data_IF_868301424828
#
_entry.id   IF_868301424828
#
_cell.length_a   1.000
_cell.length_b   1.000
_cell.length_c   1.000
_cell.angle_alpha   90.00
_cell.angle_beta   90.00
_cell.angle_gamma   90.00
#
_symmetry.space_group_name_H-M   'P 1'
#
loop_
_entity.id
_entity.type
_entity.pdbx_description
1 polymer ?
2 non-polymer ?
3 water ?
#
# COMPACT_ATOMS: atom_id res chain seq x y z
N UNK A 1 46.01 7.76 1.81
CA UNK A 1 45.38 8.44 2.98
C UNK A 1 44.05 7.74 3.28
N UNK A 2 43.76 7.49 4.54
CA UNK A 2 42.51 6.83 4.88
C UNK A 2 41.26 7.63 4.48
N UNK A 3 41.41 8.95 4.41
CA UNK A 3 40.33 9.85 4.02
C UNK A 3 40.08 9.76 2.51
N UNK A 4 41.16 9.81 1.73
CA UNK A 4 41.07 9.70 0.28
C UNK A 4 40.39 8.38 -0.10
N UNK A 5 40.76 7.32 0.62
CA UNK A 5 40.19 6.01 0.36
C UNK A 5 38.68 6.05 0.56
N UNK A 6 38.24 6.73 1.61
CA UNK A 6 36.82 6.84 1.90
C UNK A 6 36.04 7.65 0.87
N UNK A 7 36.71 8.61 0.25
CA UNK A 7 36.06 9.39 -0.76
C UNK A 7 35.85 8.55 -2.03
N UNK A 8 36.88 7.79 -2.41
CA UNK A 8 36.83 6.92 -3.59
C UNK A 8 35.65 5.99 -3.42
N UNK A 9 35.46 5.48 -2.21
CA UNK A 9 34.35 4.60 -1.91
C UNK A 9 33.04 5.33 -2.12
N UNK A 10 32.97 6.54 -1.58
CA UNK A 10 31.76 7.34 -1.71
C UNK A 10 31.51 7.61 -3.20
N UNK A 11 32.53 8.14 -3.88
CA UNK A 11 32.41 8.45 -5.29
C UNK A 11 32.09 7.24 -6.17
N UNK A 12 32.70 6.10 -5.90
CA UNK A 12 32.46 4.91 -6.71
C UNK A 12 31.19 4.12 -6.39
N UNK A 13 30.72 4.19 -5.15
CA UNK A 13 29.53 3.42 -4.76
C UNK A 13 28.31 4.25 -4.35
N UNK A 14 28.52 5.54 -4.12
CA UNK A 14 27.40 6.37 -3.71
C UNK A 14 26.99 6.10 -2.28
N UNK A 15 27.82 5.35 -1.56
CA UNK A 15 27.55 5.03 -0.16
C UNK A 15 28.70 5.52 0.70
N UNK A 16 28.38 6.05 1.87
CA UNK A 16 29.42 6.51 2.78
C UNK A 16 30.02 5.28 3.48
N UNK A 17 31.35 5.22 3.62
CA UNK A 17 32.01 4.09 4.29
C UNK A 17 31.25 3.65 5.55
N UNK A 18 30.99 4.61 6.44
CA UNK A 18 30.24 4.32 7.66
C UNK A 18 28.79 4.69 7.40
N UNK A 19 27.85 3.79 7.72
CA UNK A 19 28.07 2.47 8.33
C UNK A 19 28.09 1.32 7.31
N UNK A 20 27.81 1.64 6.05
CA UNK A 20 27.74 0.64 4.99
C UNK A 20 28.88 -0.36 4.83
N UNK A 21 30.11 0.08 5.03
CA UNK A 21 31.24 -0.82 4.88
C UNK A 21 32.11 -1.02 6.12
N UNK A 22 32.15 -0.01 6.99
CA UNK A 22 32.95 -0.12 8.21
C UNK A 22 32.36 -1.19 9.13
N UNK A 23 31.06 -1.44 8.98
CA UNK A 23 30.39 -2.43 9.81
C UNK A 23 29.77 -3.55 9.01
N UNK A 24 30.35 -3.89 7.86
CA UNK A 24 29.76 -4.93 7.04
C UNK A 24 30.42 -6.32 7.11
N UNK A 25 29.56 -7.33 7.20
CA UNK A 25 30.01 -8.71 7.21
C UNK A 25 30.95 -9.14 8.32
N UNK A 26 31.81 -10.10 8.00
CA UNK A 26 32.77 -10.66 8.97
C UNK A 26 34.19 -10.18 8.84
N UNK A 27 34.52 -9.50 7.74
CA UNK A 27 35.87 -9.02 7.56
C UNK A 27 35.95 -7.50 7.66
N UNK A 28 35.25 -6.82 6.76
CA UNK A 28 35.24 -5.37 6.74
C UNK A 28 34.86 -4.86 8.13
N UNK A 29 33.77 -5.40 8.68
CA UNK A 29 33.31 -4.93 9.97
C UNK A 29 33.77 -5.61 11.26
N UNK A 30 34.67 -6.59 11.16
CA UNK A 30 35.14 -7.27 12.36
C UNK A 30 36.68 -7.26 12.44
N UNK A 31 37.27 -6.19 11.93
CA UNK A 31 38.70 -6.06 11.95
C UNK A 31 39.46 -7.04 11.07
N UNK A 32 38.73 -7.84 10.29
CA UNK A 32 39.40 -8.80 9.43
C UNK A 32 39.67 -10.09 10.19
N UNK A 33 38.96 -10.24 11.30
CA UNK A 33 39.10 -11.41 12.16
C UNK A 33 38.43 -12.64 11.59
N UNK A 34 37.23 -12.46 11.04
CA UNK A 34 36.51 -13.60 10.49
C UNK A 34 36.68 -13.73 8.99
N UNK A 35 36.22 -14.85 8.44
CA UNK A 35 36.33 -15.05 7.01
C UNK A 35 35.25 -14.30 6.25
N UNK A 36 35.58 -13.77 5.06
CA UNK A 36 34.65 -13.02 4.21
C UNK A 36 33.32 -13.75 4.03
N UNK A 37 32.22 -13.02 4.12
CA UNK A 37 30.89 -13.61 4.01
C UNK A 37 30.39 -13.59 2.56
N UNK A 38 30.90 -12.68 1.75
CA UNK A 38 30.49 -12.58 0.36
C UNK A 38 31.52 -11.76 -0.42
N UNK A 39 31.21 -11.43 -1.67
CA UNK A 39 32.13 -10.68 -2.53
C UNK A 39 32.54 -9.32 -1.99
N UNK A 40 31.57 -8.52 -1.55
CA UNK A 40 31.86 -7.21 -1.00
C UNK A 40 32.76 -7.36 0.22
N UNK A 41 32.42 -8.34 1.06
CA UNK A 41 33.20 -8.60 2.26
C UNK A 41 34.63 -8.91 1.86
N UNK A 42 34.78 -9.71 0.81
CA UNK A 42 36.09 -10.11 0.31
C UNK A 42 36.92 -8.93 -0.19
N UNK A 43 36.25 -7.87 -0.64
CA UNK A 43 36.98 -6.70 -1.13
C UNK A 43 37.91 -6.12 -0.06
N UNK A 44 37.45 -6.12 1.18
CA UNK A 44 38.26 -5.61 2.28
C UNK A 44 39.48 -6.49 2.48
N UNK A 45 39.29 -7.80 2.41
CA UNK A 45 40.41 -8.74 2.56
C UNK A 45 41.45 -8.47 1.49
N UNK A 46 41.00 -8.32 0.24
CA UNK A 46 41.93 -8.08 -0.86
C UNK A 46 42.65 -6.75 -0.70
N UNK A 47 41.96 -5.81 -0.04
CA UNK A 47 42.53 -4.50 0.21
C UNK A 47 43.67 -4.60 1.22
N UNK A 48 43.47 -5.35 2.30
CA UNK A 48 44.52 -5.51 3.30
C UNK A 48 45.77 -6.16 2.73
N UNK A 49 45.58 -7.16 1.88
CA UNK A 49 46.71 -7.83 1.28
C UNK A 49 47.47 -6.87 0.41
N UNK A 50 46.74 -6.01 -0.28
CA UNK A 50 47.36 -5.03 -1.16
C UNK A 50 48.29 -4.13 -0.35
N UNK A 51 47.82 -3.70 0.82
CA UNK A 51 48.61 -2.86 1.72
C UNK A 51 49.76 -3.69 2.29
N UNK A 52 49.46 -4.95 2.61
CA UNK A 52 50.47 -5.83 3.18
C UNK A 52 51.73 -5.89 2.35
N UNK A 53 51.57 -5.77 1.02
CA UNK A 53 52.69 -5.81 0.11
C UNK A 53 53.50 -4.51 0.06
N UNK A 54 53.00 -3.48 0.74
CA UNK A 54 53.71 -2.19 0.75
C UNK A 54 54.37 -1.99 2.11
N UNK A 55 55.43 -2.75 2.34
CA UNK A 55 56.17 -2.71 3.58
C UNK A 55 56.80 -1.36 3.94
N UNK A 56 57.53 -0.77 3.00
CA UNK A 56 58.18 0.53 3.24
C UNK A 56 57.25 1.72 3.16
N UNK A 57 55.95 1.49 2.99
CA UNK A 57 55.02 2.61 2.89
C UNK A 57 54.11 2.73 4.09
N UNK A 58 53.47 3.89 4.19
CA UNK A 58 52.54 4.14 5.28
C UNK A 58 51.16 4.35 4.64
N UNK A 59 50.57 3.26 4.10
CA UNK A 59 49.28 3.21 3.42
C UNK A 59 48.13 3.98 4.09
N UNK A 60 48.26 4.24 5.39
CA UNK A 60 47.21 4.91 6.12
C UNK A 60 47.42 6.39 6.34
N UNK A 61 48.66 6.86 6.19
CA UNK A 61 48.97 8.26 6.44
C UNK A 61 49.39 9.04 5.21
N UNK A 62 49.96 8.36 4.23
CA UNK A 62 50.42 9.03 3.03
C UNK A 62 49.27 9.51 2.16
N UNK A 63 49.29 10.79 1.80
CA UNK A 63 48.26 11.39 0.96
C UNK A 63 48.74 11.42 -0.48
N UNK A 64 48.14 10.59 -1.32
CA UNK A 64 48.53 10.50 -2.73
C UNK A 64 47.78 11.51 -3.60
N UNK A 65 47.92 11.35 -4.91
CA UNK A 65 47.29 12.24 -5.88
C UNK A 65 46.44 11.47 -6.87
N UNK A 66 45.14 11.75 -6.90
CA UNK A 66 44.22 11.08 -7.83
C UNK A 66 43.13 12.02 -8.34
N UNK A 67 42.50 11.63 -9.44
CA UNK A 67 41.44 12.42 -10.03
C UNK A 67 40.29 11.55 -10.50
N UNK A 68 39.09 12.11 -10.49
CA UNK A 68 37.91 11.38 -10.96
C UNK A 68 36.96 12.37 -11.63
N UNK A 69 37.52 13.27 -12.44
CA UNK A 69 36.73 14.28 -13.12
C UNK A 69 35.75 13.71 -14.14
N UNK A 70 36.16 12.65 -14.82
CA UNK A 70 35.34 12.05 -15.86
C UNK A 70 34.79 10.66 -15.61
N UNK A 71 34.44 10.38 -14.35
CA UNK A 71 33.87 9.08 -14.00
C UNK A 71 34.81 7.93 -13.68
N UNK A 72 36.10 8.10 -13.92
CA UNK A 72 37.04 7.03 -13.63
C UNK A 72 38.25 7.50 -12.85
N UNK A 73 38.49 6.83 -11.73
CA UNK A 73 39.62 7.16 -10.86
C UNK A 73 40.93 6.94 -11.59
N UNK A 74 41.75 7.99 -11.61
CA UNK A 74 43.05 7.94 -12.24
C UNK A 74 44.07 8.49 -11.26
N UNK A 75 44.99 7.62 -10.83
CA UNK A 75 46.04 7.99 -9.89
C UNK A 75 47.08 8.91 -10.53
N UNK A 76 47.27 10.08 -9.94
CA UNK A 76 48.23 11.04 -10.47
C UNK A 76 49.65 10.50 -10.39
N UNK A 77 50.62 11.38 -10.26
CA UNK A 77 52.01 10.96 -10.17
C UNK A 77 52.66 11.51 -8.91
N UNK A 79 55.73 9.53 -6.19
CA UNK A 79 56.24 8.68 -5.13
C UNK A 79 55.84 7.22 -5.39
N UNK A 80 56.82 6.32 -5.57
CA UNK A 80 56.46 4.92 -5.81
C UNK A 80 55.41 4.44 -4.82
N UNK A 81 55.53 4.87 -3.57
CA UNK A 81 54.59 4.49 -2.53
C UNK A 81 53.21 5.09 -2.82
N UNK A 82 53.17 6.40 -3.01
CA UNK A 82 51.90 7.07 -3.26
C UNK A 82 51.08 6.38 -4.33
N UNK A 83 51.70 6.16 -5.48
CA UNK A 83 51.03 5.51 -6.61
C UNK A 83 50.51 4.11 -6.24
N UNK A 84 51.36 3.29 -5.64
CA UNK A 84 50.97 1.93 -5.26
C UNK A 84 49.81 1.94 -4.27
N UNK A 85 49.90 2.84 -3.29
CA UNK A 85 48.85 2.95 -2.29
C UNK A 85 47.56 3.32 -3.04
N UNK A 86 47.65 4.32 -3.91
CA UNK A 86 46.49 4.75 -4.68
C UNK A 86 45.83 3.59 -5.45
N UNK A 87 46.64 2.77 -6.11
CA UNK A 87 46.11 1.63 -6.86
C UNK A 87 45.32 0.71 -5.93
N UNK A 88 45.89 0.39 -4.78
CA UNK A 88 45.18 -0.47 -3.82
C UNK A 88 43.79 0.10 -3.52
N UNK A 89 43.75 1.40 -3.22
CA UNK A 89 42.50 2.06 -2.89
C UNK A 89 41.53 2.01 -4.05
N UNK A 90 42.05 2.32 -5.24
CA UNK A 90 41.23 2.31 -6.45
C UNK A 90 40.58 0.94 -6.61
N UNK A 91 41.40 -0.10 -6.66
CA UNK A 91 40.91 -1.46 -6.80
C UNK A 91 39.75 -1.78 -5.86
N UNK A 92 39.92 -1.48 -4.57
CA UNK A 92 38.88 -1.75 -3.59
C UNK A 92 37.60 -0.95 -3.86
N UNK A 93 37.74 0.34 -4.19
CA UNK A 93 36.55 1.14 -4.47
C UNK A 93 35.85 0.48 -5.65
N UNK A 94 36.62 0.14 -6.69
CA UNK A 94 36.03 -0.52 -7.84
C UNK A 94 35.43 -1.88 -7.46
N UNK A 95 36.05 -2.56 -6.50
CA UNK A 95 35.55 -3.86 -6.06
C UNK A 95 34.19 -3.69 -5.38
N UNK A 96 34.07 -2.71 -4.49
CA UNK A 96 32.79 -2.48 -3.83
C UNK A 96 31.72 -2.17 -4.88
N UNK A 97 32.09 -1.36 -5.87
CA UNK A 97 31.17 -0.97 -6.95
C UNK A 97 30.69 -2.16 -7.76
N UNK A 98 31.62 -2.94 -8.30
CA UNK A 98 31.28 -4.10 -9.11
C UNK A 98 30.38 -5.10 -8.37
N UNK A 99 30.40 -5.06 -7.04
CA UNK A 99 29.61 -5.99 -6.25
C UNK A 99 28.40 -5.41 -5.55
N UNK A 100 27.99 -4.21 -5.94
CA UNK A 100 26.80 -3.58 -5.35
C UNK A 100 25.57 -4.43 -5.64
N UNK A 101 25.66 -5.19 -6.73
CA UNK A 101 24.59 -6.07 -7.17
C UNK A 101 24.19 -7.10 -6.12
N UNK A 102 25.12 -7.44 -5.23
CA UNK A 102 24.82 -8.43 -4.21
C UNK A 102 25.02 -7.92 -2.80
N UNK A 103 25.27 -6.63 -2.66
CA UNK A 103 25.45 -6.05 -1.34
C UNK A 103 24.25 -6.43 -0.47
N UNK A 104 24.52 -6.98 0.72
CA UNK A 104 23.45 -7.35 1.62
C UNK A 104 23.41 -6.41 2.80
N UNK A 105 22.24 -5.83 3.04
CA UNK A 105 22.10 -4.91 4.14
C UNK A 105 21.96 -5.68 5.46
N UNK A 106 21.66 -6.98 5.37
CA UNK A 106 21.49 -7.87 6.53
C UNK A 106 22.83 -8.21 7.20
N UNK A 107 23.90 -7.94 6.46
CA UNK A 107 25.25 -8.20 6.93
C UNK A 107 25.83 -6.98 7.57
N UNK A 108 25.05 -5.91 7.59
CA UNK A 108 25.52 -4.68 8.19
C UNK A 108 25.47 -4.87 9.70
N UNK A 109 26.62 -4.71 10.33
CA UNK A 109 26.73 -4.88 11.77
C UNK A 109 26.40 -6.33 12.09
N UNK A 110 26.83 -7.23 11.19
CA UNK A 110 26.61 -8.65 11.35
C UNK A 110 27.20 -9.03 12.70
N UNK A 111 26.84 -10.22 13.18
CA UNK A 111 27.27 -10.74 14.46
C UNK A 111 28.49 -11.63 14.40
N UNK A 112 29.48 -11.32 15.23
CA UNK A 112 30.74 -12.06 15.30
C UNK A 112 30.62 -13.56 15.51
N UNK A 113 29.68 -13.98 16.36
CA UNK A 113 29.49 -15.40 16.67
C UNK A 113 29.07 -16.27 15.47
N UNK A 114 28.63 -15.63 14.39
CA UNK A 114 28.22 -16.36 13.20
C UNK A 114 29.34 -16.35 12.16
N UNK A 115 30.46 -15.72 12.54
CA UNK A 115 31.62 -15.61 11.67
C UNK A 115 32.59 -16.76 11.90
N UNK A 116 33.31 -17.13 10.85
CA UNK A 116 34.26 -18.22 10.91
C UNK A 116 35.59 -17.68 10.38
N UNK A 117 36.27 -18.50 9.59
CA UNK A 117 37.55 -18.12 8.98
C UNK A 117 38.12 -19.27 8.16
N UNK A 120 41.49 -18.59 4.76
CA UNK A 120 42.14 -17.79 3.74
C UNK A 120 43.25 -16.91 4.30
N UNK A 121 44.36 -16.86 3.56
CA UNK A 121 45.52 -16.07 3.92
C UNK A 121 46.01 -15.40 2.64
N UNK A 122 46.50 -14.16 2.75
CA UNK A 122 46.97 -13.45 1.57
C UNK A 122 47.89 -14.35 0.76
N UNK B 1 -45.69 -0.57 8.47
CA UNK B 1 -45.07 0.48 9.34
C UNK B 1 -43.74 0.93 8.73
N UNK B 2 -43.34 2.16 8.99
CA UNK B 2 -42.08 2.69 8.46
C UNK B 2 -40.89 2.02 9.10
N UNK B 3 -41.02 1.67 10.37
CA UNK B 3 -39.95 0.99 11.10
C UNK B 3 -39.69 -0.39 10.49
N UNK B 4 -40.74 -1.18 10.34
CA UNK B 4 -40.64 -2.52 9.77
C UNK B 4 -40.04 -2.46 8.37
N UNK B 5 -40.41 -1.44 7.60
CA UNK B 5 -39.86 -1.32 6.24
C UNK B 5 -38.34 -1.18 6.31
N UNK B 6 -37.86 -0.41 7.28
CA UNK B 6 -36.42 -0.22 7.43
C UNK B 6 -35.71 -1.50 7.82
N UNK B 7 -36.40 -2.35 8.58
CA UNK B 7 -35.85 -3.62 9.01
C UNK B 7 -35.67 -4.60 7.84
N UNK B 8 -36.63 -4.63 6.93
CA UNK B 8 -36.51 -5.52 5.77
C UNK B 8 -35.32 -5.04 4.93
N UNK B 9 -35.16 -3.73 4.84
CA UNK B 9 -34.06 -3.16 4.09
C UNK B 9 -32.73 -3.61 4.67
N UNK B 10 -32.61 -3.45 5.98
CA UNK B 10 -31.39 -3.82 6.67
C UNK B 10 -31.16 -5.33 6.55
N UNK B 11 -32.20 -6.12 6.82
CA UNK B 11 -32.10 -7.57 6.74
C UNK B 11 -31.77 -8.10 5.36
N UNK B 12 -32.39 -7.52 4.34
CA UNK B 12 -32.15 -7.95 2.95
C UNK B 12 -30.91 -7.36 2.30
N UNK B 13 -30.48 -6.17 2.72
CA UNK B 13 -29.32 -5.58 2.07
C UNK B 13 -28.09 -5.52 2.94
N UNK B 14 -28.27 -5.58 4.24
CA UNK B 14 -27.14 -5.51 5.13
C UNK B 14 -26.66 -4.08 5.25
N UNK B 15 -27.54 -3.15 4.92
CA UNK B 15 -27.25 -1.73 4.99
C UNK B 15 -28.37 -1.03 5.75
N UNK B 16 -28.02 -0.09 6.62
CA UNK B 16 -29.02 0.66 7.36
C UNK B 16 -29.64 1.68 6.40
N UNK B 17 -30.97 1.88 6.48
CA UNK B 17 -31.63 2.85 5.60
C UNK B 17 -30.87 4.17 5.56
N UNK B 18 -30.49 4.68 6.72
CA UNK B 18 -29.72 5.93 6.81
C UNK B 18 -28.26 5.57 7.02
N UNK B 19 -27.35 6.12 6.21
CA UNK B 19 -27.55 7.10 5.13
C UNK B 19 -27.67 6.47 3.73
N UNK B 20 -27.30 5.21 3.62
CA UNK B 20 -27.31 4.47 2.37
C UNK B 20 -28.47 4.59 1.38
N UNK B 21 -29.69 4.61 1.89
CA UNK B 21 -30.86 4.71 1.01
C UNK B 21 -31.65 5.99 1.18
N UNK B 22 -31.75 6.46 2.42
CA UNK B 22 -32.50 7.69 2.70
C UNK B 22 -31.90 8.91 1.97
N UNK B 23 -30.61 8.85 1.65
CA UNK B 23 -29.93 9.95 0.95
C UNK B 23 -29.38 9.56 -0.42
N UNK B 24 -29.89 8.49 -1.01
CA UNK B 24 -29.39 8.05 -2.32
C UNK B 24 -30.04 8.67 -3.54
N UNK B 25 -29.22 8.89 -4.57
CA UNK B 25 -29.68 9.42 -5.84
C UNK B 25 -30.57 10.65 -5.90
N UNK B 26 -31.46 10.64 -6.90
CA UNK B 26 -32.36 11.76 -7.14
C UNK B 26 -33.81 11.55 -6.72
N UNK B 27 -34.19 10.30 -6.45
CA UNK B 27 -35.54 10.03 -6.01
C UNK B 27 -35.55 9.71 -4.52
N UNK B 28 -34.88 8.61 -4.15
CA UNK B 28 -34.81 8.19 -2.75
C UNK B 28 -34.35 9.32 -1.85
N UNK B 29 -33.17 9.85 -2.15
CA UNK B 29 -32.57 10.90 -1.35
C UNK B 29 -33.12 12.30 -1.45
N UNK B 30 -33.66 12.68 -2.60
CA UNK B 30 -34.19 14.02 -2.76
C UNK B 30 -35.71 14.03 -2.62
N UNK B 31 -36.22 13.05 -1.88
CA UNK B 31 -37.65 12.96 -1.61
C UNK B 31 -38.63 12.80 -2.75
N UNK B 32 -38.22 12.20 -3.86
CA UNK B 32 -39.14 12.00 -4.96
C UNK B 32 -39.39 13.18 -5.87
N UNK B 33 -38.40 14.08 -5.98
CA UNK B 33 -38.57 15.25 -6.85
C UNK B 33 -37.95 15.05 -8.23
N UNK B 34 -36.79 14.40 -8.28
CA UNK B 34 -36.12 14.16 -9.55
C UNK B 34 -36.33 12.77 -10.10
N UNK B 35 -35.89 12.56 -11.34
CA UNK B 35 -36.03 11.25 -11.95
C UNK B 35 -34.97 10.27 -11.45
N UNK B 36 -35.31 8.98 -11.26
CA UNK B 36 -34.37 7.96 -10.79
C UNK B 36 -33.05 7.98 -11.56
N UNK B 37 -31.94 7.89 -10.83
CA UNK B 37 -30.63 7.94 -11.45
C UNK B 37 -30.20 6.55 -11.89
N UNK B 38 -30.63 5.51 -11.17
CA UNK B 38 -30.27 4.15 -11.51
C UNK B 38 -31.29 3.14 -10.97
N UNK B 39 -31.01 1.85 -11.12
CA UNK B 39 -31.94 0.82 -10.67
C UNK B 39 -32.31 0.87 -9.20
N UNK B 40 -31.33 1.13 -8.32
CA UNK B 40 -31.62 1.20 -6.89
C UNK B 40 -32.51 2.40 -6.63
N UNK B 41 -32.13 3.52 -7.24
CA UNK B 41 -32.88 4.76 -7.12
C UNK B 41 -34.32 4.51 -7.56
N UNK B 42 -34.48 3.73 -8.63
CA UNK B 42 -35.80 3.41 -9.18
C UNK B 42 -36.62 2.61 -8.20
N UNK B 43 -35.96 1.83 -7.37
CA UNK B 43 -36.67 1.03 -6.39
C UNK B 43 -37.55 1.90 -5.50
N UNK B 44 -37.07 3.09 -5.14
CA UNK B 44 -37.87 3.96 -4.28
C UNK B 44 -39.12 4.40 -5.04
N UNK B 45 -38.95 4.72 -6.31
CA UNK B 45 -40.05 5.14 -7.17
C UNK B 45 -41.13 4.04 -7.17
N UNK B 46 -40.74 2.83 -7.54
CA UNK B 46 -41.68 1.73 -7.57
C UNK B 46 -42.35 1.54 -6.22
N UNK B 47 -41.64 1.89 -5.15
CA UNK B 47 -42.18 1.75 -3.81
C UNK B 47 -43.27 2.78 -3.51
N UNK B 48 -43.11 4.00 -4.01
CA UNK B 48 -44.13 5.02 -3.77
C UNK B 48 -45.41 4.66 -4.53
N UNK B 49 -45.24 4.16 -5.75
CA UNK B 49 -46.37 3.77 -6.56
C UNK B 49 -47.15 2.65 -5.92
N UNK B 50 -46.44 1.73 -5.27
CA UNK B 50 -47.09 0.61 -4.62
C UNK B 50 -48.01 1.13 -3.52
N UNK B 51 -47.51 2.12 -2.77
CA UNK B 51 -48.28 2.74 -1.69
C UNK B 51 -49.43 3.54 -2.29
N UNK B 52 -49.14 4.23 -3.38
CA UNK B 52 -50.14 5.04 -4.06
C UNK B 52 -51.41 4.26 -4.36
N UNK B 53 -51.27 2.97 -4.66
CA UNK B 53 -52.41 2.12 -4.97
C UNK B 53 -53.25 1.74 -3.77
N UNK B 54 -52.70 1.91 -2.57
CA UNK B 54 -53.42 1.56 -1.34
C UNK B 54 -54.11 2.79 -0.77
N UNK B 55 -55.08 3.29 -1.52
CA UNK B 55 -55.84 4.47 -1.15
C UNK B 55 -56.44 4.46 0.25
N UNK B 56 -57.18 3.41 0.59
CA UNK B 56 -57.81 3.32 1.90
C UNK B 56 -57.00 2.62 2.98
N UNK B 57 -55.67 2.69 2.87
CA UNK B 57 -54.76 2.09 3.84
C UNK B 57 -53.84 3.20 4.35
N UNK B 58 -53.14 2.96 5.45
CA UNK B 58 -52.20 3.95 5.99
C UNK B 58 -50.83 3.27 6.11
N UNK B 59 -50.16 3.08 4.97
CA UNK B 59 -48.85 2.47 4.68
C UNK B 59 -47.66 2.83 5.57
N UNK B 60 -47.66 4.01 6.16
CA UNK B 60 -46.54 4.43 6.98
C UNK B 60 -46.78 4.30 8.46
N UNK B 61 -48.03 4.03 8.82
CA UNK B 61 -48.41 3.95 10.21
C UNK B 61 -48.98 2.59 10.63
N UNK B 62 -49.41 1.79 9.67
CA UNK B 62 -49.99 0.51 9.99
C UNK B 62 -48.89 -0.54 10.21
N UNK B 63 -48.96 -1.27 11.31
CA UNK B 63 -47.96 -2.30 11.61
C UNK B 63 -48.47 -3.67 11.18
N UNK B 64 -47.80 -4.28 10.20
CA UNK B 64 -48.20 -5.58 9.70
C UNK B 64 -47.42 -6.71 10.38
N UNK B 65 -47.59 -7.93 9.86
CA UNK B 65 -46.93 -9.10 10.43
C UNK B 65 -46.15 -9.89 9.39
N UNK B 66 -44.84 -10.00 9.59
CA UNK B 66 -44.01 -10.75 8.66
C UNK B 66 -42.94 -11.54 9.40
N UNK B 67 -42.21 -12.36 8.67
CA UNK B 67 -41.15 -13.17 9.24
C UNK B 67 -40.03 -13.38 8.23
N UNK B 68 -38.82 -13.58 8.74
CA UNK B 68 -37.67 -13.83 7.86
C UNK B 68 -36.70 -14.76 8.59
N UNK B 69 -37.27 -15.79 9.22
CA UNK B 69 -36.49 -16.77 9.96
C UNK B 69 -35.56 -17.63 9.11
N UNK B 70 -35.96 -17.89 7.87
CA UNK B 70 -35.16 -18.74 7.00
C UNK B 70 -34.57 -18.04 5.78
N UNK B 71 -34.33 -16.74 5.90
CA UNK B 71 -33.73 -16.00 4.81
C UNK B 71 -34.67 -15.30 3.83
N UNK B 72 -35.94 -15.67 3.81
CA UNK B 72 -36.87 -15.02 2.89
C UNK B 72 -38.04 -14.39 3.62
N UNK B 73 -38.29 -13.13 3.31
CA UNK B 73 -39.38 -12.38 3.93
C UNK B 73 -40.72 -13.00 3.54
N UNK B 74 -41.51 -13.31 4.56
CA UNK B 74 -42.84 -13.90 4.34
C UNK B 74 -43.90 -13.13 5.12
N UNK B 75 -44.78 -12.45 4.37
CA UNK B 75 -45.88 -11.68 4.93
C UNK B 75 -46.94 -12.64 5.43
N UNK B 76 -47.60 -12.25 6.52
CA UNK B 76 -48.61 -13.08 7.14
C UNK B 76 -50.09 -12.73 7.10
N UNK B 77 -50.68 -12.85 8.27
CA UNK B 77 -52.10 -12.66 8.50
C UNK B 77 -52.51 -11.23 8.89
N UNK B 79 -55.05 -8.83 7.41
CA UNK B 79 -55.74 -7.58 7.13
C UNK B 79 -55.40 -7.19 5.69
N UNK B 80 -56.41 -7.19 4.79
CA UNK B 80 -56.14 -6.84 3.39
C UNK B 80 -55.07 -5.77 3.21
N UNK B 81 -55.15 -4.71 4.01
CA UNK B 81 -54.16 -3.63 3.95
C UNK B 81 -52.81 -4.09 4.45
N UNK B 82 -52.78 -4.54 5.70
CA UNK B 82 -51.53 -5.00 6.29
C UNK B 82 -50.76 -5.88 5.32
N UNK B 83 -51.43 -6.85 4.72
CA UNK B 83 -50.77 -7.75 3.79
C UNK B 83 -50.27 -7.02 2.55
N UNK B 84 -51.10 -6.15 1.99
CA UNK B 84 -50.70 -5.41 0.80
C UNK B 84 -49.50 -4.51 1.10
N UNK B 85 -49.58 -3.82 2.23
CA UNK B 85 -48.53 -2.91 2.66
C UNK B 85 -47.22 -3.71 2.78
N UNK B 86 -47.31 -4.87 3.41
CA UNK B 86 -46.15 -5.75 3.60
C UNK B 86 -45.56 -6.17 2.25
N UNK B 87 -46.41 -6.54 1.28
CA UNK B 87 -45.88 -6.94 -0.03
C UNK B 87 -45.07 -5.81 -0.67
N UNK B 88 -45.62 -4.59 -0.63
CA UNK B 88 -44.94 -3.42 -1.17
C UNK B 88 -43.55 -3.31 -0.54
N UNK B 89 -43.50 -3.34 0.78
CA UNK B 89 -42.24 -3.23 1.51
C UNK B 89 -41.26 -4.34 1.13
N UNK B 90 -41.75 -5.58 1.10
CA UNK B 90 -40.91 -6.70 0.73
C UNK B 90 -40.28 -6.51 -0.65
N UNK B 91 -41.12 -6.20 -1.62
CA UNK B 91 -40.64 -6.01 -2.98
C UNK B 91 -39.54 -4.97 -3.04
N UNK B 92 -39.69 -3.89 -2.27
CA UNK B 92 -38.67 -2.82 -2.28
C UNK B 92 -37.36 -3.32 -1.70
N UNK B 93 -37.46 -4.05 -0.59
CA UNK B 93 -36.29 -4.60 0.07
C UNK B 93 -35.57 -5.53 -0.90
N UNK B 94 -36.33 -6.44 -1.51
CA UNK B 94 -35.75 -7.35 -2.48
C UNK B 94 -35.16 -6.56 -3.64
N UNK B 95 -35.83 -5.46 -4.00
CA UNK B 95 -35.39 -4.59 -5.08
C UNK B 95 -34.01 -4.02 -4.79
N UNK B 96 -33.84 -3.47 -3.60
CA UNK B 96 -32.54 -2.91 -3.23
C UNK B 96 -31.47 -4.01 -3.28
N UNK B 97 -31.84 -5.19 -2.79
CA UNK B 97 -30.93 -6.34 -2.76
C UNK B 97 -30.45 -6.74 -4.13
N UNK B 98 -31.39 -7.00 -5.03
CA UNK B 98 -31.06 -7.43 -6.39
C UNK B 98 -30.19 -6.44 -7.14
N UNK B 99 -30.13 -5.20 -6.66
CA UNK B 99 -29.33 -4.18 -7.33
C UNK B 99 -28.11 -3.66 -6.56
N UNK B 100 -27.77 -4.34 -5.46
CA UNK B 100 -26.58 -3.95 -4.69
C UNK B 100 -25.42 -4.01 -5.65
N UNK B 101 -25.58 -4.94 -6.58
CA UNK B 101 -24.64 -5.25 -7.64
C UNK B 101 -24.17 -3.98 -8.35
N UNK B 102 -25.04 -2.97 -8.40
CA UNK B 102 -24.72 -1.71 -9.08
C UNK B 102 -24.86 -0.47 -8.20
N UNK B 103 -24.99 -0.67 -6.90
CA UNK B 103 -25.13 0.45 -5.97
C UNK B 103 -23.88 1.34 -6.05
N UNK B 104 -24.07 2.62 -6.34
CA UNK B 104 -22.96 3.56 -6.43
C UNK B 104 -22.93 4.38 -5.16
N UNK B 105 -21.76 4.47 -4.54
CA UNK B 105 -21.62 5.23 -3.30
C UNK B 105 -21.47 6.73 -3.60
N UNK B 106 -21.29 7.06 -4.87
CA UNK B 106 -21.15 8.45 -5.29
C UNK B 106 -22.50 9.17 -5.19
N UNK B 107 -23.56 8.43 -5.50
CA UNK B 107 -24.91 8.98 -5.49
C UNK B 107 -25.42 9.30 -4.11
N UNK B 108 -24.69 8.87 -3.09
CA UNK B 108 -25.10 9.12 -1.71
C UNK B 108 -24.98 10.62 -1.47
N UNK B 109 -26.12 11.24 -1.15
CA UNK B 109 -26.15 12.68 -0.92
C UNK B 109 -25.82 13.43 -2.22
N UNK B 110 -26.31 12.89 -3.33
CA UNK B 110 -26.11 13.46 -4.64
C UNK B 110 -26.70 14.87 -4.59
N UNK B 111 -26.42 15.70 -5.59
CA UNK B 111 -26.94 17.06 -5.58
C UNK B 111 -28.20 17.37 -6.36
N UNK B 112 -29.06 18.18 -5.73
CA UNK B 112 -30.32 18.61 -6.30
C UNK B 112 -30.19 18.96 -7.77
N UNK B 113 -29.19 19.78 -8.09
CA UNK B 113 -28.93 20.18 -9.47
C UNK B 113 -27.91 19.25 -10.08
N UNK B 114 -28.41 18.33 -10.89
CA UNK B 114 -27.65 17.29 -11.58
C UNK B 114 -28.74 16.26 -11.71
N UNK B 115 -29.80 16.52 -10.96
CA UNK B 115 -30.98 15.67 -10.97
C UNK B 115 -31.91 16.25 -12.00
N UNK B 116 -32.45 15.38 -12.85
CA UNK B 116 -33.40 15.81 -13.86
C UNK B 116 -34.70 16.05 -13.08
N UNK B 117 -35.18 17.28 -12.94
CA UNK B 117 -36.41 17.42 -12.17
C UNK B 117 -37.72 17.31 -12.96
N UNK B 119 -39.56 13.33 -11.24
CA UNK B 119 -40.19 13.75 -12.48
C UNK B 119 -41.48 12.99 -12.79
N UNK B 120 -41.40 11.90 -13.57
CA UNK B 120 -42.61 11.16 -13.97
C UNK B 120 -43.31 10.31 -12.93
N UNK B 121 -44.62 10.11 -13.15
CA UNK B 121 -45.50 9.35 -12.27
C UNK B 121 -45.73 7.90 -12.65
N UNK B 122 -46.38 7.21 -11.73
CA UNK B 122 -46.73 5.80 -11.81
C UNK B 122 -47.57 5.43 -13.03
X LIG C 1 38.08 -0.29 5.70
X LIG C 1 36.78 0.01 5.16
X LIG C 1 36.77 -0.18 3.70
X LIG C 1 35.86 -0.86 5.82
X LIG D 1 -37.60 5.60 1.84
X LIG D 1 -36.33 4.95 1.97
X LIG D 1 -36.33 3.62 1.32
X LIG D 1 -35.35 5.82 1.40
#
# INVERSE_FOLDING_TARGET
DLWQFGKMILKETGKLPFPYYVTYGCYCGVGGRGGPKDATDRCCFVHDCCYGKLTSCKPKTDRYSYSRKDGTIVCGENDPCRKEICECDKAAAVCFRENLDTYNKKYMSYLKSLCKKXADDC
DLWQFGKMILKETGKLPFPYYVTYGCYCGVGGRGGPKDATDRCCFVHDCCYGKLTSCKPKTDRYSYSRKDGTIVCGENDPCRKEICECDKAAAVCFRENLDTYNKKYMSYLKSLCKKXADDC
IPA C1 C2 C3 O2
IPA C1 C2 C3 O2
#
